data_IF_792332232084
#
_entry.id   IF_792332232084
#
_cell.length_a   1.000
_cell.length_b   1.000
_cell.length_c   1.000
_cell.angle_alpha   90.00
_cell.angle_beta   90.00
_cell.angle_gamma   90.00
#
_symmetry.space_group_name_H-M   'P 1'
#
loop_
_entity.id
_entity.type
_entity.pdbx_description
1 polymer ?
#
# COMPACT_ATOMS: atom_id res chain seq x y z
N UNK A 1 1.25 13.05 -24.50
CA UNK A 1 1.26 14.50 -23.97
C UNK A 1 1.85 15.76 -24.58
N UNK A 2 2.74 15.13 -25.59
CA UNK A 2 3.31 16.30 -26.62
C UNK A 2 1.43 17.28 -27.29
N UNK A 3 0.89 16.44 -28.25
CA UNK A 3 -0.65 16.74 -28.64
C UNK A 3 -1.14 17.37 -27.61
N UNK A 4 -1.91 17.45 -26.26
CA UNK A 4 -2.11 18.12 -25.72
C UNK A 4 -2.13 19.27 -25.16
N UNK A 5 -0.73 19.19 -24.58
CA UNK A 5 0.35 20.32 -24.42
C UNK A 5 -0.11 21.39 -24.99
N UNK A 6 0.34 21.35 -26.94
CA UNK A 6 -0.69 22.26 -27.61
C UNK A 6 -1.80 22.43 -28.27
N UNK A 7 -2.69 21.80 -27.79
CA UNK A 7 -4.17 22.01 -27.12
C UNK A 7 -4.07 23.18 -25.95
N UNK A 8 -3.55 22.64 -25.18
CA UNK A 8 -3.94 23.41 -23.60
C UNK A 8 -3.27 25.24 -24.42
N UNK A 9 -2.12 25.25 -24.78
CA UNK A 9 -1.38 26.49 -24.98
C UNK A 9 -1.95 26.82 -25.67
N UNK A 10 -2.80 26.67 -27.28
CA UNK A 10 -3.92 27.37 -28.37
C UNK A 10 -5.34 27.95 -27.55
N UNK A 11 -5.63 27.02 -26.40
CA UNK A 11 -6.99 27.05 -25.70
C UNK A 11 -6.91 28.56 -24.28
N UNK A 12 -5.65 28.53 -23.86
CA UNK A 12 -5.40 29.06 -22.45
C UNK A 12 -4.59 30.98 -23.67
N UNK A 13 -4.11 30.67 -24.60
CA UNK A 13 -3.55 31.72 -25.65
C UNK A 13 -1.47 31.30 -24.71
N UNK A 14 -0.97 31.55 -25.55
CA UNK A 14 0.20 31.55 -25.59
C UNK A 14 0.95 32.32 -23.94
N UNK A 15 0.57 33.50 -23.73
CA UNK A 15 0.99 34.53 -22.80
C UNK A 15 0.61 33.48 -21.76
N UNK A 16 -0.85 33.44 -21.25
CA UNK A 16 -0.88 32.85 -19.93
C UNK A 16 -0.46 31.22 -20.03
N UNK A 17 0.04 31.04 -20.76
CA UNK A 17 0.56 29.25 -20.80
C UNK A 17 2.14 29.40 -20.39
N UNK A 18 2.63 30.14 -20.89
CA UNK A 18 4.20 30.18 -20.40
C UNK A 18 4.28 31.29 -18.72
N UNK A 19 3.42 32.05 -18.63
CA UNK A 19 3.22 32.65 -17.61
C UNK A 19 2.45 31.74 -16.21
N UNK A 20 2.30 30.35 -16.64
CA UNK A 20 2.11 29.22 -15.38
C UNK A 20 3.13 29.07 -14.78
N UNK A 21 2.69 29.15 -13.36
CA UNK A 21 3.97 28.27 -12.66
C UNK A 21 3.54 26.66 -13.03
N UNK A 22 5.15 26.13 -12.15
CA UNK A 22 5.01 25.12 -12.55
C UNK A 22 4.07 24.06 -12.08
N UNK A 23 3.61 24.65 -10.56
CA UNK A 23 2.74 24.31 -9.24
C UNK A 23 1.58 23.73 -10.46
N UNK A 24 0.83 25.08 -11.08
CA UNK A 24 -0.07 24.74 -11.66
C UNK A 24 -0.28 23.76 -12.86
N UNK A 25 0.82 23.71 -13.62
CA UNK A 25 1.02 22.76 -15.05
C UNK A 25 1.04 21.55 -14.04
N UNK A 26 1.77 21.35 -13.28
CA UNK A 26 2.01 19.68 -12.31
C UNK A 26 0.23 19.51 -12.24
N UNK A 27 -0.53 20.44 -11.41
CA UNK A 27 -1.62 19.97 -11.29
C UNK A 27 -2.74 19.51 -12.31
N UNK A 28 -2.62 20.69 -13.19
CA UNK A 28 -3.56 19.88 -14.67
C UNK A 28 -3.00 19.03 -15.06
N UNK A 29 -1.80 18.69 -15.18
CA UNK A 29 -0.84 17.30 -15.93
C UNK A 29 -1.27 16.02 -15.04
N UNK A 30 -1.44 16.53 -13.50
CA UNK A 30 -2.13 15.36 -12.88
C UNK A 30 -3.28 15.27 -12.70
N UNK A 31 -4.40 16.19 -13.35
CA UNK A 31 -5.84 16.27 -13.30
C UNK A 31 -6.15 15.40 -14.58
N UNK A 32 -5.33 15.68 -15.57
CA UNK A 32 -5.38 15.36 -16.64
C UNK A 32 -4.74 13.58 -16.86
N UNK A 33 -4.13 12.87 -16.55
CA UNK A 33 -3.13 11.98 -16.24
C UNK A 33 -3.25 11.07 -15.25
N UNK A 34 -3.71 11.60 -14.17
CA UNK A 34 -3.90 11.04 -13.03
C UNK A 34 -5.53 10.98 -12.82
N UNK A 35 -6.52 10.75 -13.60
CA UNK A 35 -7.95 11.41 -12.96
C UNK A 35 -8.16 10.40 -11.66
N UNK A 36 -9.27 11.33 -10.71
CA UNK A 36 -9.83 10.93 -9.44
C UNK A 36 -10.50 9.87 -9.31
N UNK A 37 -10.89 9.32 -10.62
CA UNK A 37 -11.31 7.87 -10.38
C UNK A 37 -11.04 7.10 -10.61
N UNK A 38 -9.88 6.59 -11.32
CA UNK A 38 -8.65 5.93 -11.02
C UNK A 38 -8.35 5.65 -10.28
N UNK A 39 -7.77 7.04 -9.09
CA UNK A 39 -7.06 6.87 -7.81
C UNK A 39 -8.19 6.28 -7.01
N UNK A 40 -9.41 6.96 -7.07
CA UNK A 40 -10.58 5.84 -6.08
C UNK A 40 -10.61 4.54 -6.31
N UNK A 41 -10.23 4.05 -7.29
CA UNK A 41 -10.28 2.52 -7.59
C UNK A 41 -8.88 1.70 -6.87
N UNK A 42 -7.90 2.68 -6.72
CA UNK A 42 -6.81 1.72 -6.27
C UNK A 42 -6.98 2.42 -4.84
N UNK A 43 -7.33 2.99 -4.38
CA UNK A 43 -7.81 3.50 -2.80
C UNK A 43 -8.78 1.81 -2.67
N UNK A 44 -9.75 1.71 -3.05
CA UNK A 44 -10.73 0.63 -2.87
C UNK A 44 -10.23 -0.50 -3.06
N UNK A 45 -9.34 -1.01 -3.51
CA UNK A 45 -8.10 -2.27 -3.58
C UNK A 45 -7.53 -2.20 -2.80
N UNK A 46 -6.51 -0.91 -1.81
CA UNK A 46 -6.10 -1.03 -0.95
C UNK A 46 -6.31 -0.91 0.54
N UNK A 47 -8.10 -1.07 0.21
CA UNK A 47 -8.90 -0.82 0.95
C UNK A 47 -9.08 -2.16 1.71
N UNK A 48 -9.40 -2.87 0.61
CA UNK A 48 -9.76 -4.08 0.64
C UNK A 48 -8.66 -5.55 0.57
N UNK A 49 -7.86 -4.60 0.54
CA UNK A 49 -6.20 -5.46 0.46
C UNK A 49 -5.95 -6.29 1.95
N UNK A 50 -6.22 -7.87 1.86
CA UNK A 50 -6.05 -8.97 2.99
C UNK A 50 -4.83 -9.92 2.21
N UNK A 51 -4.16 -10.00 3.33
CA UNK A 51 -2.92 -11.26 3.23
C UNK A 51 -4.04 -12.73 2.51
N UNK A 52 -3.62 -13.36 1.47
CA UNK A 52 -3.93 -14.73 1.30
C UNK A 52 -2.95 -15.77 1.48
N UNK A 53 -3.96 -16.49 2.30
CA UNK A 53 -2.83 -17.84 3.05
C UNK A 53 -2.01 -17.10 4.11
N UNK A 54 -0.66 -17.33 3.50
CA UNK A 54 0.33 -16.75 4.38
C UNK A 54 1.42 -16.31 3.58
N UNK A 55 0.88 -15.57 2.44
CA UNK A 55 1.82 -15.22 1.63
C UNK A 55 1.85 -13.24 1.70
N UNK A 56 2.71 -12.99 2.89
CA UNK A 56 2.79 -11.65 3.64
C UNK A 56 4.13 -10.93 2.57
N UNK A 57 5.13 -12.00 1.56
CA UNK A 57 5.60 -11.12 0.86
C UNK A 57 5.24 -10.49 -0.69
N UNK A 58 4.09 -10.83 -0.69
CA UNK A 58 3.20 -10.15 -1.66
C UNK A 58 2.42 -9.43 -1.40
N UNK A 59 1.49 -9.57 -0.09
CA UNK A 59 0.69 -8.60 0.34
C UNK A 59 1.89 -7.53 0.51
N UNK A 60 2.77 -7.35 1.72
CA UNK A 60 3.43 -6.41 1.66
C UNK A 60 4.01 -5.52 0.61
N UNK A 61 4.87 -6.09 -0.43
CA UNK A 61 4.74 -5.57 -1.98
C UNK A 61 3.73 -4.43 -2.56
N UNK A 62 2.60 -5.20 -2.40
CA UNK A 62 1.58 -4.73 -3.32
C UNK A 62 1.15 -3.49 -2.34
N UNK A 63 0.81 -3.62 -0.62
CA UNK A 63 0.45 -2.89 0.03
C UNK A 63 1.23 -1.63 -0.01
N UNK A 64 2.77 -1.29 0.00
CA UNK A 64 3.61 -0.45 -0.65
C UNK A 64 3.72 0.20 -1.62
N UNK A 65 3.34 -0.54 -2.79
CA UNK A 65 3.21 0.42 -4.42
C UNK A 65 1.87 0.72 -4.47
N UNK A 66 0.33 0.08 -3.64
CA UNK A 66 -0.86 0.73 -4.02
C UNK A 66 -0.73 1.97 -2.49
N UNK A 67 0.01 2.51 -1.64
CA UNK A 67 -0.06 3.30 -0.81
C UNK A 67 0.68 4.62 -1.38
N UNK A 68 1.92 4.09 -2.36
CA UNK A 68 2.70 4.84 -3.06
C UNK A 68 1.65 5.88 -4.16
N UNK A 69 1.16 5.25 -4.72
CA UNK A 69 -0.41 5.31 -5.43
C UNK A 69 -0.88 6.52 -4.97
N UNK A 70 -1.19 6.14 -4.16
CA UNK A 70 -2.69 6.33 -3.21
C UNK A 70 -2.35 7.42 -1.77
N UNK A 71 -0.74 8.73 -2.09
CA UNK A 71 -0.27 9.09 -1.39
C UNK A 71 -1.28 10.10 -0.54
N UNK A 72 -2.65 10.73 -0.79
CA UNK A 72 -3.33 11.37 -0.04
C UNK A 72 -4.38 10.46 0.52
N UNK A 73 -4.31 8.79 0.88
CA UNK A 73 -5.39 8.22 1.63
C UNK A 73 -4.57 8.15 2.89
N UNK A 74 -3.89 8.38 3.01
CA UNK A 74 -3.08 8.17 4.58
C UNK A 74 -2.58 10.22 4.88
N UNK A 75 -2.62 10.11 6.21
CA UNK A 75 -2.50 11.66 6.64
C UNK A 75 -1.23 11.57 7.43
N UNK A 76 -0.99 10.58 7.92
CA UNK A 76 0.07 10.49 9.20
C UNK A 76 0.70 9.12 8.42
N UNK A 77 1.97 8.56 9.52
CA UNK A 77 2.68 7.12 8.49
C UNK A 77 1.78 5.96 9.72
N UNK A 78 1.61 6.65 10.88
CA UNK A 78 -0.02 5.60 11.69
C UNK A 78 -1.09 4.98 11.20
N UNK A 79 -1.35 6.29 10.33
CA UNK A 79 -2.90 5.84 9.40
C UNK A 79 -2.24 4.56 8.70
N UNK A 80 -0.89 4.45 8.01
CA UNK A 80 -0.59 3.63 6.75
C UNK A 80 -0.08 2.28 7.75
N UNK A 81 0.02 2.77 9.04
CA UNK A 81 0.59 1.24 9.93
C UNK A 81 -0.65 0.83 10.24
N UNK A 82 -1.75 1.54 10.64
CA UNK A 82 -3.20 0.79 11.21
C UNK A 82 -3.47 -0.08 10.09
N UNK A 83 -3.33 0.48 8.83
CA UNK A 83 -4.17 0.20 7.44
C UNK A 83 -3.43 -1.49 7.26
N UNK A 84 -2.39 -1.13 6.87
CA UNK A 84 -1.43 -2.62 6.92
C UNK A 84 -1.63 -3.57 7.94
N UNK A 85 -1.56 -3.47 9.29
CA UNK A 85 -1.96 -4.38 10.32
C UNK A 85 -3.38 -4.85 10.10
N UNK A 86 -4.68 -3.98 9.51
CA UNK A 86 -5.84 -4.53 9.57
C UNK A 86 -6.07 -5.43 8.20
N UNK A 87 -5.01 -5.56 7.56
CA UNK A 87 -4.72 -6.37 6.30
C UNK A 87 -4.19 -8.06 7.02
N UNK A 88 -3.83 -8.47 7.95
CA UNK A 88 -3.25 -9.56 8.68
C UNK A 88 -3.92 -10.33 9.17
N UNK A 89 -3.62 -11.73 8.56
CA UNK A 89 -4.67 -12.85 8.91
C UNK A 89 -4.12 -12.60 11.22
N UNK A 90 -5.51 -12.96 11.60
CA UNK A 90 -5.92 -12.82 13.35
C UNK A 90 -4.56 -13.70 14.22
N UNK A 91 -4.34 -14.90 13.64
CA UNK A 91 -2.98 -15.43 14.04
C UNK A 91 -1.42 -14.64 14.34
N UNK A 92 -1.78 -13.43 13.90
CA UNK A 92 -0.50 -12.65 14.25
C UNK A 92 -0.89 -11.08 14.42
N UNK A 93 -2.39 -10.82 14.21
CA UNK A 93 -2.55 -9.30 14.52
C UNK A 93 -2.45 -9.13 15.53
N UNK A 94 -3.10 -9.57 16.68
CA UNK A 94 -2.41 -8.82 17.95
C UNK A 94 -1.84 -8.93 18.87
N UNK A 95 -0.69 -9.96 18.21
CA UNK A 95 0.57 -9.67 18.72
C UNK A 95 1.42 -8.48 17.71
N UNK A 96 1.30 -8.32 16.71
CA UNK A 96 1.73 -7.15 15.79
C UNK A 96 1.33 -5.66 16.69
N UNK A 97 0.02 -5.68 16.75
CA UNK A 97 -0.74 -4.70 17.88
C UNK A 97 0.02 -4.17 19.26
N UNK A 98 0.58 -5.25 19.60
CA UNK A 98 0.91 -5.08 20.87
C UNK A 98 2.43 -4.45 21.01
N UNK A 99 2.89 -5.01 19.73
CA UNK A 99 4.39 -4.40 19.63
C UNK A 99 4.30 -2.81 19.12
N UNK A 100 3.35 -2.40 18.67
CA UNK A 100 3.38 -0.85 18.73
C UNK A 100 4.42 -0.56 18.04
N UNK A 101 4.36 -0.96 16.25
CA UNK A 101 5.35 -0.26 15.73
C UNK A 101 5.56 1.00 15.28
N UNK A 102 6.67 2.00 15.18
CA UNK A 102 6.43 2.97 14.97
C UNK A 102 6.99 3.64 13.44
N UNK A 103 6.95 2.95 13.02
CA UNK A 103 7.37 3.01 11.47
C UNK A 103 7.11 1.70 10.87
N UNK A 104 6.62 1.97 9.20
CA UNK A 104 6.13 0.78 8.70
C UNK A 104 6.78 -0.16 8.15
N UNK A 105 8.47 -0.03 8.05
CA UNK A 105 9.63 -0.80 8.32
C UNK A 105 9.42 -1.80 9.49
N UNK A 106 9.26 -1.02 10.60
CA UNK A 106 9.28 -2.24 11.63
C UNK A 106 7.90 -3.33 12.02
N UNK A 107 7.12 -2.37 11.34
CA UNK A 107 5.68 -3.08 11.07
C UNK A 107 5.63 -4.01 10.52
N UNK A 108 6.29 -4.36 9.01
CA UNK A 108 6.80 -5.24 8.18
C UNK A 108 7.96 -6.15 9.26
N UNK A 109 9.03 -5.75 9.40
CA UNK A 109 9.83 -6.81 10.39
C UNK A 109 8.95 -7.61 11.09
N UNK A 110 8.29 -7.24 11.50
CA UNK A 110 7.80 -7.77 13.26
C UNK A 110 6.65 -8.83 12.61
N UNK A 111 5.91 -8.20 11.61
CA UNK A 111 4.87 -9.03 10.71
C UNK A 111 5.33 -10.34 10.66
N UNK A 112 6.94 -10.49 9.46
CA UNK A 112 7.56 -11.46 8.84
C UNK A 112 7.62 -12.30 9.78
N UNK A 113 8.96 -11.86 11.03
CA UNK A 113 9.10 -12.66 12.30
C UNK A 113 8.08 -13.34 12.78
N UNK A 114 6.90 -12.94 13.62
CA UNK A 114 5.69 -12.97 13.66
C UNK A 114 4.59 -14.74 12.86
N UNK A 115 4.83 -14.47 11.29
CA UNK A 115 4.58 -15.57 10.21
C UNK A 115 5.48 -16.39 10.06
N UNK A 116 6.55 -16.08 10.17
CA UNK A 116 7.98 -17.37 10.30
C UNK A 116 7.93 -18.29 11.69
N UNK A 117 7.79 -17.75 12.61
CA UNK A 117 7.20 -18.25 14.03
C UNK A 117 6.11 -19.09 13.53
N UNK A 118 4.98 -18.74 13.59
CA UNK A 118 3.52 -19.39 13.43
C UNK A 118 4.14 -20.91 12.41
N UNK A 119 4.20 -20.54 10.81
CA UNK A 119 4.85 -21.79 10.30
C UNK A 119 5.30 -22.17 10.72
N UNK A 120 6.68 -22.21 11.86
CA UNK A 120 7.72 -23.02 12.24
C UNK A 120 7.22 -23.94 13.08
N UNK A 121 5.86 -23.30 14.05
CA UNK A 121 5.22 -24.13 14.96
C UNK A 121 4.42 -25.34 14.47
N UNK A 122 3.45 -25.06 13.60
CA UNK A 122 2.76 -25.96 12.67
C UNK A 122 3.11 -26.68 12.20
N UNK A 123 4.70 -26.57 11.60
CA UNK A 123 5.34 -27.75 10.89
C UNK A 123 6.05 -28.76 12.04
N UNK A 124 6.73 -28.07 13.24
CA UNK A 124 6.82 -28.94 14.86
C UNK A 124 5.66 -29.42 15.18
N UNK A 125 4.77 -29.18 15.24
CA UNK A 125 3.51 -29.87 15.30
C UNK A 125 2.47 -31.10 14.28
N UNK A 126 2.96 -30.78 13.71
CA UNK A 126 2.41 -32.12 12.38
C UNK A 126 3.80 -33.05 12.51
N UNK A 127 4.95 -32.53 12.82
CA UNK A 127 5.93 -33.77 12.96
C UNK A 127 5.51 -34.74 14.05
N UNK A 128 5.57 -33.90 15.21
CA UNK A 128 5.37 -34.80 16.76
C UNK A 128 3.80 -35.02 16.44
N UNK A 129 3.00 -34.97 15.42
CA UNK A 129 1.61 -35.62 15.83
C UNK A 129 1.73 -37.25 14.81
N UNK A 130 2.66 -37.00 14.18
CA UNK A 130 2.82 -38.49 12.94
C UNK A 130 3.69 -39.21 13.62
N UNK A 131 4.46 -39.06 14.88
CA UNK A 131 5.53 -39.95 15.52
C UNK A 131 4.60 -40.80 16.64
N UNK A 132 3.25 -40.15 16.85
CA UNK A 132 2.68 -40.42 17.49
C UNK A 132 1.20 -41.55 17.52
N UNK A 133 1.55 -41.58 16.07
CA UNK A 133 0.83 -43.09 15.37
C UNK A 133 1.44 -44.03 14.33
N UNK A 134 2.69 -43.90 14.98
CA UNK A 134 3.85 -44.84 14.55
C UNK A 134 3.99 -45.71 15.87
#
# INVERSE_FOLDING_TARGET
>A
ALTWWNTHVQTVGHEAAYDMSWKMLMKIMTDKYCPRNEIRKLEMELWELKVKGTDLASYTQCFQELALLCGRMFSEEADKIEKYVGGLPDMIHGSLVASKPKTMQKAIEIATKLMDKKIRTFAERETASKRKFE
#
